data_IF_040257646057
#
_entry.id   IF_040257646057
#
_cell.length_a   1.000
_cell.length_b   1.000
_cell.length_c   1.000
_cell.angle_alpha   90.00
_cell.angle_beta   90.00
_cell.angle_gamma   90.00
#
_symmetry.space_group_name_H-M   'P 1'
#
loop_
_entity.id
_entity.type
_entity.pdbx_description
1 polymer ?
#
# COMPACT_ATOMS: atom_id res chain seq x y z
N UNK A 1 18.97 1.84 21.74
CA UNK A 1 18.00 0.45 21.98
C UNK A 1 16.91 1.15 22.00
N UNK A 2 16.50 1.79 20.87
CA UNK A 2 14.75 1.81 21.20
C UNK A 2 13.73 1.14 21.39
N UNK A 3 13.39 0.73 22.20
CA UNK A 3 12.27 -0.02 22.80
C UNK A 3 10.78 -0.18 21.71
N UNK A 4 10.64 -0.64 21.07
CA UNK A 4 9.72 -1.11 19.99
C UNK A 4 8.28 -1.36 20.69
N UNK A 5 7.93 -0.50 21.49
CA UNK A 5 6.53 -1.30 22.07
C UNK A 5 5.49 -1.65 21.19
N UNK A 6 5.05 -2.28 20.95
CA UNK A 6 4.10 -2.78 20.07
C UNK A 6 3.07 -1.78 19.40
N UNK A 7 2.13 -1.78 18.10
CA UNK A 7 1.52 -1.19 17.98
C UNK A 7 0.12 -1.72 18.73
N UNK A 8 -0.25 -1.09 20.16
CA UNK A 8 -1.80 -1.55 20.30
C UNK A 8 -2.49 -1.22 19.71
N UNK A 9 -3.08 -2.05 19.47
CA UNK A 9 -4.43 -1.88 18.61
C UNK A 9 -5.01 -0.45 18.31
N UNK A 10 -4.85 -0.32 17.19
CA UNK A 10 -4.84 1.22 16.70
C UNK A 10 -6.50 2.17 16.96
N UNK A 11 -6.31 2.75 18.73
CA UNK A 11 -7.61 2.80 19.04
C UNK A 11 -8.33 4.28 18.04
N UNK A 12 -8.62 3.99 16.87
CA UNK A 12 -9.33 4.95 15.88
C UNK A 12 -9.64 6.40 16.47
N UNK A 13 -10.56 6.09 17.60
CA UNK A 13 -11.13 6.99 18.58
C UNK A 13 -9.99 7.74 19.56
N UNK A 14 -8.65 7.28 19.86
CA UNK A 14 -7.70 8.16 20.61
C UNK A 14 -6.96 8.64 19.48
N UNK A 15 -6.48 7.78 18.05
CA UNK A 15 -6.13 8.88 17.27
C UNK A 15 -6.85 10.21 16.71
N UNK A 16 -8.30 9.78 16.46
CA UNK A 16 -8.87 10.94 16.21
C UNK A 16 -9.21 11.91 16.93
N UNK A 17 -9.07 11.95 18.79
CA UNK A 17 -8.90 13.03 19.53
C UNK A 17 -7.35 13.94 19.82
N UNK A 18 -6.55 13.23 19.07
CA UNK A 18 -4.74 13.82 19.25
C UNK A 18 -4.48 14.15 17.88
N UNK A 19 -5.62 14.02 16.31
CA UNK A 19 -5.10 14.21 15.28
C UNK A 19 -5.62 16.44 15.04
N UNK A 20 -4.92 16.80 13.92
CA UNK A 20 -5.51 17.78 14.13
C UNK A 20 -6.78 18.53 13.58
N UNK A 21 -7.14 19.27 14.27
CA UNK A 21 -8.81 19.50 13.44
C UNK A 21 -8.67 19.72 11.89
N UNK A 22 -9.65 18.39 11.50
CA UNK A 22 -10.00 18.47 9.46
C UNK A 22 -11.16 18.22 9.68
N UNK A 23 -12.11 18.33 8.70
CA UNK A 23 -13.24 18.39 8.05
C UNK A 23 -13.19 16.92 7.75
N UNK A 24 -12.41 16.02 7.45
CA UNK A 24 -12.05 14.81 7.61
C UNK A 24 -12.49 13.90 8.28
N UNK A 25 -13.33 12.95 8.47
CA UNK A 25 -12.96 12.18 9.79
C UNK A 25 -12.06 10.66 9.92
N UNK A 26 -11.34 10.07 10.83
CA UNK A 26 -10.75 8.86 10.45
C UNK A 26 -11.63 7.47 10.45
N UNK A 27 -11.69 7.07 9.38
CA UNK A 27 -12.43 5.81 8.58
C UNK A 27 -11.69 5.01 8.62
N UNK A 28 -11.99 4.01 8.95
CA UNK A 28 -11.46 1.91 8.76
C UNK A 28 -11.85 1.80 7.01
N UNK A 29 -10.58 1.99 6.53
CA UNK A 29 -11.10 1.20 4.92
C UNK A 29 -10.06 0.16 4.92
N UNK A 30 -10.46 -1.17 4.31
CA UNK A 30 -9.86 -1.94 4.17
C UNK A 30 -8.88 -1.70 2.87
N UNK A 31 -7.85 -1.60 2.81
CA UNK A 31 -7.27 -1.80 1.43
C UNK A 31 -8.18 -2.54 0.32
N UNK A 32 -8.71 -3.66 0.55
CA UNK A 32 -9.98 -4.70 -0.42
C UNK A 32 -10.66 -3.67 -1.18
N UNK A 33 -10.76 -2.63 -0.35
CA UNK A 33 -12.35 -1.56 -0.92
C UNK A 33 -12.08 -0.52 -1.15
N UNK A 34 -10.91 0.52 -0.72
CA UNK A 34 -10.73 1.80 -1.55
C UNK A 34 -9.99 1.34 -3.05
N UNK A 35 -9.12 0.52 -3.31
CA UNK A 35 -8.31 -0.06 -4.30
C UNK A 35 -9.61 0.08 -5.52
N UNK A 36 -10.47 -1.05 -4.72
CA UNK A 36 -11.69 -1.30 -5.93
C UNK A 36 -12.39 -0.23 -6.42
N UNK A 37 -12.59 1.30 -5.38
CA UNK A 37 -12.78 2.50 -5.76
C UNK A 37 -11.95 3.31 -6.59
N UNK A 38 -11.18 3.47 -5.94
CA UNK A 38 -9.69 3.78 -7.18
C UNK A 38 -9.82 3.05 -8.52
N UNK A 39 -10.02 1.57 -8.55
CA UNK A 39 -10.18 0.99 -9.84
C UNK A 39 -11.27 1.72 -10.28
N UNK A 40 -12.26 1.69 -9.95
CA UNK A 40 -13.63 2.43 -10.63
C UNK A 40 -13.51 3.47 -11.12
N UNK A 41 -12.89 4.31 -10.13
CA UNK A 41 -12.82 5.86 -10.82
C UNK A 41 -11.72 6.22 -11.79
N UNK A 42 -10.61 5.09 -11.99
CA UNK A 42 -9.93 5.11 -12.99
C UNK A 42 -10.61 4.64 -14.57
N UNK A 43 -11.05 3.68 -14.01
CA UNK A 43 -12.50 2.85 -15.54
C UNK A 43 -13.35 4.27 -15.79
N UNK A 44 -13.70 5.10 -14.73
CA UNK A 44 -14.33 6.45 -15.57
C UNK A 44 -14.06 7.51 -16.21
N UNK A 45 -12.98 7.21 -16.06
CA UNK A 45 -11.42 8.14 -17.12
C UNK A 45 -10.82 7.37 -18.16
N UNK A 46 -11.55 6.09 -18.38
CA UNK A 46 -10.91 5.88 -19.32
C UNK A 46 -9.36 5.61 -19.91
N UNK A 47 -8.78 5.85 -18.38
CA UNK A 47 -7.47 5.32 -18.76
C UNK A 47 -7.25 4.26 -18.70
N UNK A 48 -5.49 3.58 -19.07
CA UNK A 48 -5.31 2.84 -19.51
C UNK A 48 -4.47 1.98 -18.46
N UNK A 49 -5.24 0.72 -18.02
CA UNK A 49 -4.86 -0.39 -17.05
C UNK A 49 -4.79 -1.73 -17.94
N UNK A 50 -3.08 -1.89 -17.27
CA UNK A 50 -2.91 -2.83 -17.77
C UNK A 50 -2.53 -3.76 -16.35
N UNK A 51 -3.42 -4.61 -16.36
CA UNK A 51 -3.13 -6.07 -15.02
C UNK A 51 -2.44 -7.03 -15.67
N UNK A 52 -1.94 -7.82 -14.97
CA UNK A 52 -1.17 -9.02 -15.21
C UNK A 52 0.54 -8.71 -16.04
N UNK A 53 0.65 -7.01 -16.20
CA UNK A 53 2.15 -6.63 -16.78
C UNK A 53 3.12 -6.58 -15.54
N UNK A 54 4.21 -7.07 -16.38
CA UNK A 54 5.35 -7.10 -14.99
C UNK A 54 6.22 -6.22 -16.20
N UNK A 55 6.46 -4.81 -15.34
CA UNK A 55 7.59 -4.38 -15.84
C UNK A 55 9.19 -4.99 -15.68
N UNK A 56 9.91 -5.37 -16.63
CA UNK A 56 11.58 -5.93 -16.58
C UNK A 56 12.56 -5.18 -16.77
N UNK A 57 12.28 -4.20 -17.48
CA UNK A 57 13.43 -3.22 -18.14
C UNK A 57 13.02 -1.66 -18.08
N UNK A 58 13.87 -1.16 -17.65
CA UNK A 58 13.73 0.31 -17.71
C UNK A 58 14.82 1.20 -18.20
N UNK A 59 15.18 2.08 -19.18
CA UNK A 59 16.30 2.68 -19.96
C UNK A 59 15.93 4.05 -19.44
N UNK A 60 16.36 4.96 -19.13
CA UNK A 60 16.24 6.55 -19.30
C UNK A 60 17.31 7.23 -20.27
N UNK A 61 17.01 8.53 -20.46
CA UNK A 61 17.97 9.07 -21.47
C UNK A 61 17.49 10.36 -21.26
N UNK A 62 17.81 11.17 -21.50
CA UNK A 62 17.86 12.41 -21.26
C UNK A 62 16.42 13.35 -21.87
N UNK A 63 15.43 13.31 -21.80
CA UNK A 63 13.82 13.78 -22.10
C UNK A 63 12.69 12.52 -21.69
N UNK A 64 13.49 11.31 -22.05
CA UNK A 64 12.13 10.10 -21.82
C UNK A 64 12.81 9.09 -21.02
N UNK A 65 11.55 8.26 -20.44
CA UNK A 65 11.86 6.81 -19.71
C UNK A 65 11.34 5.69 -21.06
N UNK A 66 12.08 4.75 -21.21
CA UNK A 66 11.47 3.85 -22.01
C UNK A 66 11.63 2.42 -21.11
N UNK A 67 10.25 1.53 -21.27
CA UNK A 67 9.97 0.71 -20.18
C UNK A 67 9.95 -0.60 -21.01
N UNK A 68 9.88 -1.97 -20.80
CA UNK A 68 9.64 -3.11 -21.54
C UNK A 68 9.14 -3.60 -20.16
N UNK A 69 7.83 -3.90 -20.68
CA UNK A 69 6.80 -4.36 -19.73
C UNK A 69 6.27 -6.07 -20.60
N UNK A 70 6.02 -7.00 -19.80
CA UNK A 70 5.94 -8.29 -20.00
C UNK A 70 4.35 -8.65 -19.73
N UNK A 71 3.81 -8.81 -20.74
CA UNK A 71 1.92 -9.21 -20.39
C UNK A 71 1.86 -10.73 -19.46
N UNK A 72 0.75 -10.94 -19.36
CA UNK A 72 0.29 -12.38 -19.16
C UNK A 72 0.70 -13.68 -19.92
N UNK A 73 0.52 -13.43 -21.32
CA UNK A 73 0.78 -14.43 -22.42
C UNK A 73 2.76 -14.24 -22.64
N UNK A 74 3.37 -13.19 -21.93
CA UNK A 74 4.94 -13.41 -22.14
C UNK A 74 5.22 -12.79 -23.27
N UNK A 75 4.23 -11.64 -23.86
CA UNK A 75 4.65 -11.09 -24.85
C UNK A 75 5.73 -9.34 -24.23
N UNK A 76 6.01 -8.98 -24.68
CA UNK A 76 6.93 -7.78 -24.19
C UNK A 76 6.44 -6.39 -25.42
N UNK A 77 6.21 -5.82 -24.88
CA UNK A 77 5.77 -4.33 -25.25
C UNK A 77 6.95 -3.46 -24.35
N UNK A 78 6.54 -2.37 -25.44
CA UNK A 78 8.13 -1.22 -25.08
C UNK A 78 6.70 -0.05 -24.93
N UNK A 79 7.03 0.41 -24.25
CA UNK A 79 6.36 2.10 -23.35
C UNK A 79 7.09 2.88 -23.40
N UNK A 80 7.13 4.20 -24.23
CA UNK A 80 7.72 5.41 -24.30
C UNK A 80 6.77 6.38 -23.25
N UNK A 81 7.54 7.17 -22.43
CA UNK A 81 6.84 7.96 -21.35
C UNK A 81 7.75 9.27 -21.05
N UNK A 82 7.20 10.17 -20.64
CA UNK A 82 8.27 11.41 -20.09
C UNK A 82 8.46 10.93 -18.52
N UNK A 83 7.61 10.63 -18.09
CA UNK A 83 7.88 10.13 -16.50
C UNK A 83 7.35 8.37 -16.42
N UNK A 84 8.33 8.05 -15.25
CA UNK A 84 8.02 6.91 -14.61
C UNK A 84 7.68 7.17 -12.94
N UNK A 85 6.70 6.63 -12.53
CA UNK A 85 6.37 6.55 -11.29
C UNK A 85 6.38 5.17 -10.39
N UNK A 86 7.36 5.11 -9.89
CA UNK A 86 7.63 3.62 -9.16
C UNK A 86 6.46 3.57 -7.69
N UNK A 87 5.49 2.50 -7.97
CA UNK A 87 4.59 2.51 -7.54
C UNK A 87 4.90 0.94 -6.89
N UNK A 88 5.52 -0.21 -7.39
CA UNK A 88 5.87 -1.12 -7.27
C UNK A 88 6.02 -2.01 -5.67
N UNK A 89 5.86 -1.31 -4.97
CA UNK A 89 5.14 -1.77 -3.23
C UNK A 89 7.28 -2.03 -2.51
N UNK A 90 7.22 -2.51 -1.60
CA UNK A 90 8.28 -2.57 -0.59
C UNK A 90 9.43 -3.24 -1.36
N UNK A 91 9.07 -3.90 -1.98
CA UNK A 91 10.47 -5.03 -2.80
C UNK A 91 10.65 -4.19 -4.17
N UNK A 92 10.50 -3.17 -4.53
CA UNK A 92 10.23 -2.41 -5.65
C UNK A 92 11.34 -3.02 -7.01
N UNK A 93 11.45 -3.25 -8.07
CA UNK A 93 12.45 -3.86 -8.92
C UNK A 93 12.95 -2.60 -9.54
N UNK A 94 12.15 -1.49 -9.52
CA UNK A 94 12.32 -0.25 -10.07
C UNK A 94 13.80 0.52 -9.09
N UNK A 95 13.08 0.71 -8.47
CA UNK A 95 14.34 1.40 -6.81
C UNK A 95 15.82 0.45 -7.14
N UNK A 96 15.55 -1.01 -7.59
CA UNK A 96 16.67 -1.57 -7.18
C UNK A 96 17.85 -1.45 -9.06
N UNK A 97 16.87 -1.43 -10.02
CA UNK A 97 17.69 -1.00 -10.86
C UNK A 97 18.18 0.13 -10.98
N UNK A 98 17.59 1.33 -10.94
CA UNK A 98 18.08 2.51 -10.55
C UNK A 98 19.62 2.38 -9.44
N UNK A 99 19.73 1.82 -8.59
CA UNK A 99 21.00 1.79 -7.77
C UNK A 99 20.13 2.37 -6.09
N UNK A 100 19.25 2.84 -6.08
CA UNK A 100 18.97 3.49 -4.87
C UNK A 100 19.09 2.31 -3.68
N UNK A 101 20.02 3.17 -2.96
CA UNK A 101 19.85 1.97 -1.73
C UNK A 101 19.27 2.36 -0.61
N UNK A 102 18.40 1.83 -0.02
CA UNK A 102 17.53 1.60 1.41
C UNK A 102 18.59 1.62 3.16
N UNK A 103 18.74 2.43 3.87
CA UNK A 103 18.92 2.80 5.03
C UNK A 103 17.61 2.35 5.98
N UNK A 104 17.33 1.93 6.97
CA UNK A 104 16.87 1.50 7.76
C UNK A 104 17.41 0.09 8.89
N UNK A 105 16.06 -0.13 9.58
CA UNK A 105 15.91 -1.21 10.73
C UNK A 105 15.64 -2.62 9.23
N UNK A 106 16.79 -3.73 9.88
CA UNK A 106 15.97 -4.77 9.15
C UNK A 106 14.83 -5.11 9.84
N UNK A 107 14.41 -6.10 9.12
CA UNK A 107 12.99 -6.51 9.46
C UNK A 107 13.17 -7.69 10.87
N UNK A 108 12.75 -7.54 12.03
CA UNK A 108 12.82 -8.11 13.64
C UNK A 108 11.45 -8.45 13.90
N UNK A 109 10.23 -8.42 13.04
CA UNK A 109 9.53 -8.85 13.34
C UNK A 109 8.89 -9.81 12.13
N UNK A 110 7.98 -11.23 12.47
CA UNK A 110 7.02 -11.64 11.42
C UNK A 110 5.77 -12.01 12.03
N UNK A 111 4.80 -11.46 10.71
CA UNK A 111 3.79 -11.97 10.95
C UNK A 111 2.85 -12.45 10.55
N UNK A 112 1.54 -13.33 11.09
CA UNK A 112 0.95 -14.22 10.38
C UNK A 112 -0.37 -13.57 10.40
N UNK A 113 -1.07 -13.31 9.58
CA UNK A 113 -2.14 -12.59 9.23
C UNK A 113 -3.59 -13.80 8.90
N UNK A 114 -4.23 -14.35 9.60
CA UNK A 114 -5.14 -15.11 9.32
C UNK A 114 -6.91 -14.83 9.36
N UNK A 115 -6.84 -14.69 7.91
CA UNK A 115 -8.53 -13.74 7.47
C UNK A 115 -9.60 -15.06 8.29
N UNK A 116 -10.41 -15.08 9.32
CA UNK A 116 -11.57 -15.81 9.26
C UNK A 116 -13.15 -15.24 8.91
N UNK A 117 -13.91 -15.73 8.17
CA UNK A 117 -15.48 -15.58 7.93
C UNK A 117 -16.15 -16.51 9.27
N UNK A 118 -16.53 -15.94 10.15
CA UNK A 118 -17.45 -16.47 11.36
C UNK A 118 -18.26 -15.90 11.94
N UNK A 119 -19.44 -16.43 12.25
CA UNK A 119 -20.22 -15.83 12.98
C UNK A 119 -19.45 -15.99 14.94
N UNK A 120 -19.57 -14.40 15.38
CA UNK A 120 -18.95 -14.80 16.86
C UNK A 120 -20.46 -14.66 17.33
N UNK A 121 -20.38 -15.41 18.44
CA UNK A 121 -21.47 -15.26 19.75
C UNK A 121 -20.87 -13.41 20.21
N UNK A 122 -22.16 -13.24 20.99
CA UNK A 122 -22.10 -11.76 21.33
C UNK A 122 -21.23 -11.36 22.49
N UNK A 123 -19.86 -11.99 22.83
CA UNK A 123 -18.63 -11.51 23.33
C UNK A 123 -17.74 -10.19 22.85
N UNK A 124 -18.19 -9.93 21.73
CA UNK A 124 -17.15 -8.59 21.49
C UNK A 124 -18.35 -7.23 21.93
N UNK A 125 -19.01 -6.97 23.13
CA UNK A 125 -18.76 -6.33 24.29
C UNK A 125 -17.63 -5.11 24.71
N UNK A 126 -17.44 -4.42 24.14
CA UNK A 126 -16.14 -3.48 24.11
C UNK A 126 -16.01 -3.46 25.46
N UNK A 127 -14.54 -3.94 25.95
CA UNK A 127 -13.72 -3.14 26.76
C UNK A 127 -13.82 -1.93 27.85
N UNK A 128 -14.65 -1.76 28.78
CA UNK A 128 -14.96 -0.38 29.10
C UNK A 128 -13.37 0.13 29.27
N UNK A 129 -12.97 1.26 28.98
CA UNK A 129 -11.81 1.96 28.86
C UNK A 129 -11.77 1.99 30.42
N UNK A 130 -10.44 1.70 30.64
CA UNK A 130 -9.73 1.77 32.23
C UNK A 130 -9.52 3.11 32.25
N UNK A 131 -10.19 4.00 32.85
CA UNK A 131 -10.11 5.30 33.38
C UNK A 131 -9.46 5.68 34.46
N UNK A 132 -7.76 5.47 33.62
CA UNK A 132 -6.68 5.44 35.13
C UNK A 132 -7.09 7.01 35.79
N UNK A 133 -7.36 6.65 37.09
CA UNK A 133 -7.39 8.38 37.75
C UNK A 133 -5.92 7.97 38.09
#
# INVERSE_FOLDING_TARGET
>A
MLESTSLVEADVKRLHSEADPSPCKLTACPQTLIERILYEALLARQQNLHFGWELIEITENQNNVTAIAKDSHGVSHVISASWLFAADGARSNVRRALGIERRGIEANRYYLNIFLKRTLPMMLKKKPSASMK
#
